data_IF_231328202899
#
_entry.id   IF_231328202899
#
_cell.length_a   1.000
_cell.length_b   1.000
_cell.length_c   1.000
_cell.angle_alpha   90.00
_cell.angle_beta   90.00
_cell.angle_gamma   90.00
#
_symmetry.space_group_name_H-M   'P 1'
#
loop_
_entity.id
_entity.type
_entity.pdbx_description
1 polymer ?
#
# COMPACT_ATOMS: atom_id res chain seq x y z
N UNK A 1 -12.86 -4.38 -1.63
CA UNK A 1 -12.79 -4.44 -2.69
C UNK A 1 -13.19 -6.44 -2.89
N UNK A 2 -13.78 -6.33 -3.46
CA UNK A 2 -14.79 -7.92 -3.50
C UNK A 2 -13.21 -8.48 -4.49
N UNK A 3 -13.31 -10.15 -4.05
CA UNK A 3 -12.33 -10.61 -4.94
C UNK A 3 -11.02 -10.47 -4.88
N UNK A 4 -10.02 -9.73 -3.59
CA UNK A 4 -8.58 -9.17 -4.18
C UNK A 4 -8.49 -9.06 -2.22
N UNK A 5 -7.22 -10.06 -2.39
CA UNK A 5 -6.55 -10.08 -0.92
C UNK A 5 -5.71 -8.74 -0.89
N UNK A 6 -5.65 -7.76 0.18
CA UNK A 6 -4.66 -6.81 0.41
C UNK A 6 -4.38 -6.97 2.04
N UNK A 7 -2.91 -6.99 1.54
CA UNK A 7 -2.48 -7.33 2.56
C UNK A 7 -0.85 -6.25 2.57
N UNK A 8 -0.48 -5.73 3.81
CA UNK A 8 0.83 -4.87 4.18
C UNK A 8 1.77 -5.63 4.71
N UNK A 9 3.15 -5.30 3.99
CA UNK A 9 4.29 -5.93 4.30
C UNK A 9 5.37 -5.07 4.43
N UNK A 10 6.48 -5.39 5.92
CA UNK A 10 7.56 -4.46 5.55
C UNK A 10 9.27 -5.13 4.55
N UNK A 11 9.55 -4.02 4.36
CA UNK A 11 11.14 -4.93 3.80
C UNK A 11 12.09 -5.20 4.41
N UNK A 12 12.67 -4.56 5.63
CA UNK A 12 12.92 -5.43 6.55
C UNK A 12 12.54 -4.83 7.90
N UNK A 13 12.28 -6.36 8.05
CA UNK A 13 11.03 -6.58 9.48
C UNK A 13 12.11 -7.55 10.61
N UNK A 14 12.81 -7.21 11.75
CA UNK A 14 13.69 -8.02 12.37
C UNK A 14 12.65 -8.92 13.23
N UNK A 15 11.88 -8.14 13.87
CA UNK A 15 11.16 -8.62 14.55
C UNK A 15 9.40 -8.51 14.51
N UNK A 16 8.66 -9.26 14.75
CA UNK A 16 6.79 -9.10 14.76
C UNK A 16 6.74 -7.91 16.28
N UNK A 17 6.68 -6.63 15.39
CA UNK A 17 6.55 -5.44 16.74
C UNK A 17 5.15 -4.77 16.20
N UNK A 18 4.50 -4.09 17.70
CA UNK A 18 3.15 -3.19 17.06
C UNK A 18 3.31 -2.24 15.98
N UNK A 19 2.39 -1.97 15.45
CA UNK A 19 2.54 -0.80 14.79
C UNK A 19 2.98 1.07 15.50
N UNK A 20 3.71 1.57 15.35
CA UNK A 20 4.24 2.49 16.10
C UNK A 20 2.51 3.57 17.01
N UNK A 21 3.04 3.61 18.17
CA UNK A 21 2.11 3.94 18.46
C UNK A 21 1.03 5.54 18.45
N UNK A 22 1.86 6.20 17.57
CA UNK A 22 0.98 7.29 17.37
C UNK A 22 0.48 6.90 16.22
N UNK A 23 0.97 6.08 15.35
CA UNK A 23 0.58 6.08 14.16
C UNK A 23 -1.00 4.81 14.24
N UNK A 24 -1.08 4.41 15.13
CA UNK A 24 -2.13 3.85 16.07
C UNK A 24 -2.96 4.13 16.99
N UNK A 25 -2.66 5.38 17.26
CA UNK A 25 -3.79 6.45 17.93
C UNK A 25 -4.33 7.18 16.90
N UNK A 26 -3.85 7.46 15.45
CA UNK A 26 -4.65 8.59 14.41
C UNK A 26 -5.44 7.66 13.84
N UNK A 27 -5.19 6.29 13.45
CA UNK A 27 -5.79 5.21 12.99
C UNK A 27 -7.20 4.95 13.72
N UNK A 28 -6.92 4.59 15.51
CA UNK A 28 -8.46 5.13 16.30
C UNK A 28 -9.15 5.95 16.15
N UNK A 29 -8.54 7.40 16.33
CA UNK A 29 -9.62 8.00 16.14
C UNK A 29 -9.99 8.34 15.12
N UNK A 30 -9.74 8.15 14.13
CA UNK A 30 -10.43 8.07 12.61
C UNK A 30 -10.96 6.28 12.89
N UNK A 31 -11.41 5.62 13.95
CA UNK A 31 -12.44 4.58 13.80
C UNK A 31 -11.78 3.20 13.09
N UNK A 32 -10.62 2.77 12.99
CA UNK A 32 -9.99 1.87 12.41
C UNK A 32 -9.25 1.76 13.59
N UNK A 33 -9.18 0.06 13.60
CA UNK A 33 -8.89 -0.93 14.72
C UNK A 33 -7.29 -1.56 14.30
N UNK A 34 -6.30 -1.39 14.86
CA UNK A 34 -4.97 -2.19 14.49
C UNK A 34 -4.45 -3.25 15.46
N UNK A 35 -5.67 -3.38 16.35
CA UNK A 35 -4.84 -4.44 17.73
C UNK A 35 -4.72 -5.58 17.23
N UNK A 36 -3.43 -6.15 17.98
CA UNK A 36 -2.99 -7.35 17.58
C UNK A 36 -2.62 -7.42 16.06
N UNK A 37 -2.31 -6.55 14.98
CA UNK A 37 -1.51 -6.53 13.98
C UNK A 37 -0.41 -6.13 14.48
N UNK A 38 1.05 -6.67 13.61
CA UNK A 38 1.76 -6.31 13.80
C UNK A 38 2.51 -6.26 11.98
N UNK A 39 4.03 -6.46 11.91
CA UNK A 39 4.83 -5.41 11.44
C UNK A 39 5.40 -7.20 10.54
N UNK A 40 5.05 -7.28 9.31
CA UNK A 40 5.24 -8.35 8.92
C UNK A 40 6.07 -8.62 7.65
N UNK A 41 7.32 -9.31 7.63
CA UNK A 41 8.15 -9.44 6.68
C UNK A 41 7.61 -9.88 5.11
N UNK A 42 8.25 -8.84 4.09
CA UNK A 42 7.62 -9.43 3.07
C UNK A 42 9.13 -10.40 2.23
N UNK A 43 7.93 -11.41 1.71
CA UNK A 43 8.52 -12.60 1.25
C UNK A 43 8.40 -12.81 -0.32
N UNK A 44 9.40 -13.70 -0.42
CA UNK A 44 9.46 -13.28 -2.38
C UNK A 44 8.31 -14.33 -2.82
N UNK A 45 7.97 -15.50 -2.17
CA UNK A 45 6.73 -15.85 -2.58
C UNK A 45 5.74 -14.67 -2.99
N UNK A 46 5.25 -14.35 -1.83
CA UNK A 46 4.39 -13.34 -2.55
C UNK A 46 4.31 -12.21 -3.62
N UNK A 47 5.41 -12.45 -4.06
CA UNK A 47 5.77 -11.22 -5.28
C UNK A 47 5.16 -12.36 -6.64
N UNK A 48 4.91 -13.27 -6.77
CA UNK A 48 4.58 -14.35 -7.51
C UNK A 48 3.25 -14.19 -7.66
N UNK A 49 2.60 -14.61 -8.91
CA UNK A 49 0.98 -14.68 -9.19
C UNK A 49 0.99 -13.42 -9.63
N UNK A 50 1.73 -12.02 -10.36
CA UNK A 50 1.36 -10.68 -10.86
C UNK A 50 0.55 -10.20 -9.74
N UNK A 51 1.40 -10.23 -8.75
CA UNK A 51 0.43 -9.31 -7.47
C UNK A 51 0.84 -7.51 -7.90
N UNK A 52 0.07 -6.59 -7.57
CA UNK A 52 0.18 -5.27 -7.84
C UNK A 52 0.43 -4.65 -6.25
N UNK A 53 2.30 -4.22 -6.75
CA UNK A 53 2.57 -3.84 -5.61
C UNK A 53 2.63 -2.47 -5.40
N UNK A 54 2.87 -2.05 -4.17
CA UNK A 54 2.53 -0.37 -4.05
C UNK A 54 3.75 -0.02 -2.81
N UNK A 55 4.32 0.80 -3.05
CA UNK A 55 5.36 1.33 -1.88
C UNK A 55 4.89 2.86 -1.66
N UNK A 56 5.39 3.46 -0.29
CA UNK A 56 5.43 4.60 0.07
C UNK A 56 6.24 5.50 -1.09
N UNK A 57 7.70 5.33 -0.84
CA UNK A 57 8.70 5.64 -1.27
C UNK A 57 9.17 5.30 -2.68
N UNK A 58 9.84 5.73 -3.22
CA UNK A 58 10.81 5.47 -4.67
C UNK A 58 12.07 4.05 -4.03
N UNK A 59 12.48 5.00 -3.24
CA UNK A 59 13.44 4.24 -2.29
C UNK A 59 12.73 2.57 -2.15
N UNK A 60 11.74 2.65 -1.58
CA UNK A 60 11.32 1.37 -1.16
C UNK A 60 11.04 0.85 -2.68
N UNK A 61 10.25 1.40 -3.83
CA UNK A 61 10.30 1.00 -4.86
C UNK A 61 11.48 0.14 -5.89
N UNK A 62 12.70 0.55 -5.63
CA UNK A 62 13.93 0.69 -6.14
C UNK A 62 14.46 -0.76 -5.25
N UNK A 63 14.09 -0.70 -3.87
CA UNK A 63 14.79 -1.66 -2.88
C UNK A 63 13.75 -3.42 -3.35
N UNK A 64 12.76 -3.57 -3.84
CA UNK A 64 11.93 -4.16 -4.08
C UNK A 64 13.00 -4.99 -5.35
N UNK A 65 12.93 -4.34 -6.27
CA UNK A 65 13.50 -4.43 -7.34
C UNK A 65 15.10 -4.70 -7.27
N UNK A 66 15.44 -4.52 -6.38
CA UNK A 66 17.11 -4.71 -6.46
C UNK A 66 17.31 -6.51 -5.33
N UNK A 67 16.39 -6.09 -4.61
CA UNK A 67 16.46 -7.19 -3.59
C UNK A 67 15.87 -8.78 -3.99
N UNK A 68 14.95 -8.24 -4.69
CA UNK A 68 13.74 -9.76 -5.14
C UNK A 68 13.66 -9.55 -6.94
N UNK A 69 14.19 -8.86 -7.26
CA UNK A 69 14.56 -8.61 -9.21
C UNK A 69 12.91 -8.83 -9.59
N UNK A 70 12.14 -8.32 -8.95
CA UNK A 70 10.72 -7.69 -9.17
C UNK A 70 10.54 -7.10 -10.40
N UNK A 71 9.76 -7.56 -11.61
CA UNK A 71 9.61 -6.89 -12.90
C UNK A 71 8.09 -6.98 -13.38
N UNK A 72 7.00 -6.81 -12.40
CA UNK A 72 5.86 -6.52 -12.61
C UNK A 72 5.56 -5.75 -12.42
N UNK A 73 4.17 -5.43 -11.56
CA UNK A 73 3.00 -4.58 -11.61
C UNK A 73 3.86 -3.47 -10.22
N UNK A 74 4.21 -3.33 -10.61
CA UNK A 74 4.99 -2.14 -9.31
C UNK A 74 5.47 -0.46 -9.51
N UNK A 75 4.41 0.14 -8.10
CA UNK A 75 4.27 2.06 -8.44
C UNK A 75 4.97 2.10 -7.19
N UNK A 76 5.13 3.72 -6.66
CA UNK A 76 4.32 4.03 -5.64
C UNK A 76 3.00 4.33 -5.37
N UNK A 77 2.77 4.29 -4.37
CA UNK A 77 1.04 4.74 -4.22
C UNK A 77 0.70 6.20 -5.07
N UNK A 78 2.07 7.47 -4.67
CA UNK A 78 1.67 8.65 -5.48
C UNK A 78 1.59 8.40 -6.99
N UNK A 79 2.33 7.44 -7.43
CA UNK A 79 2.48 7.32 -9.04
C UNK A 79 1.66 7.07 -9.38
N UNK A 80 0.80 5.53 -8.82
CA UNK A 80 -0.18 5.17 -9.00
C UNK A 80 -1.47 5.83 -9.61
N UNK A 81 -1.36 7.15 -8.77
CA UNK A 81 -2.74 8.27 -8.66
C UNK A 81 -2.06 9.12 -9.96
N UNK A 82 -1.02 9.11 -10.35
CA UNK A 82 -0.64 10.23 -11.77
C UNK A 82 0.36 11.85 -11.17
N UNK A 83 0.94 11.18 -9.75
CA UNK A 83 1.25 12.17 -8.93
C UNK A 83 2.75 11.83 -8.41
N UNK A 84 4.12 12.40 -8.77
CA UNK A 84 5.29 12.51 -8.51
C UNK A 84 5.78 12.57 -7.66
N UNK A 85 4.86 12.87 -6.58
CA UNK A 85 5.83 13.50 -5.05
C UNK A 85 5.83 11.83 -4.86
N UNK A 86 6.46 11.88 -3.06
CA UNK A 86 6.46 11.16 -2.36
C UNK A 86 5.23 11.46 -0.91
N UNK A 87 5.02 10.53 -0.38
CA UNK A 87 4.81 10.82 1.25
C UNK A 87 6.04 11.05 1.78
N UNK A 88 5.64 11.56 2.84
CA UNK A 88 6.91 12.12 4.05
C UNK A 88 6.38 11.30 4.94
N UNK A 89 7.61 10.69 5.69
CA UNK A 89 7.46 9.24 6.51
C UNK A 89 7.82 10.58 8.26
N UNK A 90 6.73 10.57 8.90
CA UNK A 90 6.67 10.68 10.12
C UNK A 90 7.17 10.62 11.36
N UNK A 91 7.76 9.33 11.05
CA UNK A 91 8.99 8.46 12.34
C UNK A 91 9.43 10.29 13.11
N UNK A 92 9.29 10.28 14.38
CA UNK A 92 9.90 10.97 15.21
C UNK A 92 9.11 12.14 15.56
N UNK A 93 8.59 12.51 14.74
CA UNK A 93 7.43 13.56 14.39
C UNK A 93 6.46 14.04 15.42
N UNK A 94 5.83 15.04 15.91
CA UNK A 94 4.68 14.88 16.36
C UNK A 94 3.22 14.37 15.97
N UNK A 95 2.46 14.34 17.19
CA UNK A 95 1.07 13.34 16.68
C UNK A 95 -0.07 14.34 15.19
N UNK A 96 0.46 15.74 15.51
CA UNK A 96 -0.22 17.09 14.80
C UNK A 96 0.47 16.48 13.04
N UNK A 97 1.78 15.86 12.85
CA UNK A 97 2.25 15.70 11.34
C UNK A 97 2.03 14.34 11.26
N UNK A 98 1.65 13.14 12.01
CA UNK A 98 0.86 11.86 12.05
C UNK A 98 -0.54 12.15 11.50
N UNK A 99 -1.31 13.26 11.76
CA UNK A 99 -2.56 13.49 11.00
C UNK A 99 -2.49 13.92 9.74
N UNK A 100 -1.71 15.03 9.73
CA UNK A 100 -1.29 15.45 8.17
C UNK A 100 -1.24 14.07 7.26
N UNK A 101 -0.37 13.21 7.39
CA UNK A 101 0.51 12.47 6.97
C UNK A 101 -0.83 11.60 6.34
N UNK A 102 -1.63 11.18 7.59
CA UNK A 102 -2.84 10.44 7.60
C UNK A 102 -3.89 10.82 6.44
N UNK A 103 -4.18 12.21 6.40
CA UNK A 103 -5.21 12.89 5.82
C UNK A 103 -4.91 13.10 4.03
N UNK A 104 -3.62 12.85 3.89
CA UNK A 104 -2.64 12.96 2.95
C UNK A 104 -3.14 11.34 2.50
N UNK A 105 -2.81 10.67 2.41
CA UNK A 105 -2.71 8.91 2.90
C UNK A 105 -4.20 8.49 2.58
N UNK A 106 -5.09 9.23 3.19
CA UNK A 106 -6.16 8.64 2.75
C UNK A 106 -6.71 9.30 1.52
N UNK A 107 -6.68 10.34 1.37
CA UNK A 107 -7.04 11.01 -0.11
C UNK A 107 -6.33 10.17 -1.46
N UNK A 108 -5.26 10.12 -1.59
CA UNK A 108 -4.50 9.02 -2.20
C UNK A 108 -4.87 7.53 -2.69
N UNK A 109 -5.37 7.13 -1.27
CA UNK A 109 -6.00 5.97 -1.17
C UNK A 109 -7.16 5.47 -1.60
N UNK A 110 -7.95 6.74 -1.34
CA UNK A 110 -9.57 6.72 -2.39
C UNK A 110 -9.08 6.25 -3.86
N UNK A 111 -7.95 7.43 -4.55
CA UNK A 111 -7.52 7.42 -5.75
C UNK A 111 -6.93 5.99 -6.14
N UNK A 112 -6.84 5.56 -4.81
CA UNK A 112 -5.91 3.98 -5.59
C UNK A 112 -7.07 3.08 -6.01
N UNK A 113 -7.99 3.41 -4.96
CA UNK A 113 -9.22 2.39 -5.18
C UNK A 113 -10.01 2.66 -5.98
N UNK A 114 -10.07 3.67 -6.47
CA UNK A 114 -10.80 4.67 -7.77
C UNK A 114 -10.06 3.94 -9.46
N UNK A 115 -9.23 3.80 -9.05
CA UNK A 115 -7.96 3.18 -10.77
C UNK A 115 -8.01 2.08 -10.60
N UNK A 116 -8.29 1.29 -9.50
CA UNK A 116 -7.80 -0.39 -9.27
C UNK A 116 -9.21 -0.73 -9.77
N UNK A 117 -10.27 -0.47 -9.38
CA UNK A 117 -11.81 -0.69 -9.97
C UNK A 117 -11.94 -0.46 -10.85
N UNK A 118 -11.69 0.51 -11.30
CA UNK A 118 -11.98 1.07 -12.92
C UNK A 118 -11.69 0.06 -13.35
N UNK A 119 -10.00 -0.71 -13.56
CA UNK A 119 -9.18 -1.18 -14.25
C UNK A 119 -9.58 -3.06 -14.52
N UNK A 120 -9.96 -3.35 -13.04
CA UNK A 120 -10.64 -4.65 -12.85
C UNK A 120 -12.04 -4.63 -13.48
N UNK A 121 -13.01 -3.90 -13.53
CA UNK A 121 -14.22 -3.56 -14.02
C UNK A 121 -14.20 -3.78 -15.22
N UNK A 122 -13.00 -3.24 -16.24
CA UNK A 122 -12.75 -3.31 -17.21
C UNK A 122 -12.22 -4.37 -18.16
N UNK A 123 -11.42 -5.01 -17.35
CA UNK A 123 -11.48 -6.68 -17.51
C UNK A 123 -11.85 -7.72 -17.51
N UNK A 124 -13.03 -7.30 -16.36
CA UNK A 124 -14.30 -8.30 -16.14
C UNK A 124 -15.07 -7.74 -17.81
N UNK A 125 -15.50 -6.72 -17.63
CA UNK A 125 -16.37 -6.39 -18.63
C UNK A 125 -15.74 -7.01 -20.58
N UNK A 126 -14.67 -7.18 -20.64
CA UNK A 126 -14.49 -7.31 -21.93
C UNK A 126 -14.11 -9.16 -21.54
N UNK A 127 -14.00 -9.87 -21.00
CA UNK A 127 -13.94 -11.20 -20.66
C UNK A 127 -15.41 -11.52 -20.89
N UNK A 128 -16.48 -10.87 -19.93
CA UNK A 128 -17.68 -10.55 -20.58
C UNK A 128 -18.16 -10.90 -22.16
N UNK A 129 -17.78 -9.77 -22.75
CA UNK A 129 -17.69 -9.91 -24.42
C UNK A 129 -17.19 -10.87 -24.75
N UNK A 130 -15.61 -11.19 -24.78
CA UNK A 130 -15.41 -12.44 -25.26
C UNK A 130 -16.00 -13.73 -25.05
N UNK A 131 -16.82 -13.41 -24.11
CA UNK A 131 -17.88 -15.21 -23.78
C UNK A 131 -19.01 -15.23 -24.79
N UNK A 132 -19.35 -14.10 -24.87
CA UNK A 132 -20.72 -13.54 -26.05
C UNK A 132 -20.75 -13.40 -26.97
#
# INVERSE_FOLDING_TARGET
>A
VKGCEIVSRGLVVLFEEPYNQKAEMILYNHGMETANKTAIQLNEEELQGNPLVLTMTFAEKLKIIEDFGFEGDLYTLKEYVGNDDEFLDPYGEEIDIYEACFQDMYEVMKLVKERFIRENNNENDNETEEKL
#
